data_IF_052947752285
#
_entry.id   IF_052947752285
#
_cell.length_a   1.000
_cell.length_b   1.000
_cell.length_c   1.000
_cell.angle_alpha   90.00
_cell.angle_beta   90.00
_cell.angle_gamma   90.00
#
_symmetry.space_group_name_H-M   'P 1'
#
loop_
_entity.id
_entity.type
_entity.pdbx_description
1 polymer ?
#
# COMPACT_ATOMS: atom_id res chain seq x y z
N UNK A 1 6.50 -19.16 -11.77
CA UNK A 1 6.73 -18.07 -11.30
C UNK A 1 5.08 -18.07 -10.32
N UNK A 2 5.66 -17.79 -8.90
CA UNK A 2 4.23 -17.71 -8.28
C UNK A 2 3.08 -16.42 -8.35
N UNK A 3 2.30 -16.36 -7.90
CA UNK A 3 0.85 -15.38 -8.21
C UNK A 3 1.77 -13.90 -7.44
N UNK A 4 2.12 -13.96 -6.17
CA UNK A 4 3.10 -13.37 -5.18
C UNK A 4 4.15 -13.20 -5.68
N UNK A 5 5.28 -13.66 -6.57
CA UNK A 5 5.78 -12.91 -7.58
C UNK A 5 5.75 -11.68 -8.45
N UNK A 6 4.53 -12.26 -9.16
CA UNK A 6 4.04 -11.18 -10.36
C UNK A 6 3.65 -10.57 -10.03
N UNK A 7 2.42 -10.12 -8.49
CA UNK A 7 2.32 -8.89 -8.05
C UNK A 7 3.37 -8.38 -7.26
N UNK A 8 4.43 -8.87 -6.93
CA UNK A 8 5.58 -7.95 -6.15
C UNK A 8 5.95 -7.63 -7.38
N UNK A 9 6.52 -8.13 -8.78
CA UNK A 9 6.94 -7.21 -9.72
C UNK A 9 6.37 -6.36 -10.33
N UNK A 10 4.83 -6.60 -10.80
CA UNK A 10 3.81 -5.47 -11.32
C UNK A 10 3.71 -4.26 -9.81
N UNK A 11 3.79 -4.52 -8.79
CA UNK A 11 3.68 -3.57 -7.92
C UNK A 11 4.67 -2.80 -7.58
N UNK A 12 5.97 -3.15 -8.00
CA UNK A 12 7.41 -2.81 -7.56
C UNK A 12 7.61 -1.66 -9.18
N UNK A 13 6.91 -1.89 -10.06
CA UNK A 13 6.72 -1.59 -11.33
C UNK A 13 6.11 -0.30 -11.20
N UNK A 14 5.72 -0.18 -10.55
CA UNK A 14 4.04 0.98 -10.17
C UNK A 14 4.73 2.15 -9.35
N UNK A 15 5.41 1.45 -8.27
CA UNK A 15 6.09 1.87 -6.89
C UNK A 15 6.43 3.22 -7.10
N UNK A 16 7.15 3.63 -7.89
CA UNK A 16 7.52 5.09 -8.13
C UNK A 16 6.27 6.10 -7.90
N UNK A 17 5.24 6.01 -8.82
CA UNK A 17 4.15 6.43 -8.83
C UNK A 17 3.55 6.63 -7.92
N UNK A 18 3.49 5.48 -6.95
CA UNK A 18 2.67 5.43 -5.44
C UNK A 18 3.46 6.05 -4.56
N UNK A 19 4.84 6.16 -4.61
CA UNK A 19 5.74 7.01 -3.57
C UNK A 19 5.40 8.45 -3.54
N UNK A 20 5.33 8.76 -4.45
CA UNK A 20 5.28 10.19 -4.78
C UNK A 20 4.05 10.86 -3.84
N UNK A 21 2.87 9.77 -3.97
CA UNK A 21 1.56 10.19 -3.45
C UNK A 21 1.30 10.05 -2.16
N UNK A 22 2.81 8.98 -1.67
CA UNK A 22 3.05 8.74 -0.09
C UNK A 22 3.78 10.07 0.47
N UNK A 23 4.60 10.94 -0.14
CA UNK A 23 5.95 11.44 0.45
C UNK A 23 5.15 12.55 0.36
N UNK A 24 4.19 13.28 -0.97
CA UNK A 24 4.14 14.76 -0.67
C UNK A 24 2.83 14.50 -0.56
N UNK A 25 1.51 13.83 0.01
CA UNK A 25 0.02 13.54 0.26
C UNK A 25 -0.17 12.79 1.44
N UNK A 26 0.36 11.94 1.76
CA UNK A 26 -0.16 10.95 3.37
C UNK A 26 0.90 11.10 4.11
N UNK A 27 2.02 11.49 4.09
CA UNK A 27 2.69 11.51 5.09
C UNK A 27 2.60 12.77 5.89
N UNK A 28 2.66 13.98 5.23
CA UNK A 28 1.88 15.42 5.38
C UNK A 28 0.68 15.49 5.97
N UNK A 29 0.01 14.62 5.74
CA UNK A 29 -1.61 14.70 6.16
C UNK A 29 -1.46 13.95 7.57
N UNK A 30 -0.95 12.86 7.20
CA UNK A 30 -0.15 12.44 9.07
C UNK A 30 0.07 13.48 10.22
N UNK A 31 1.14 14.08 9.63
CA UNK A 31 1.77 15.01 10.35
C UNK A 31 1.09 16.09 10.59
N UNK A 32 -0.11 16.89 9.90
CA UNK A 32 -0.37 17.65 10.08
C UNK A 32 -2.05 17.44 11.31
N UNK A 33 -2.86 15.94 11.00
CA UNK A 33 -3.29 15.19 11.74
C UNK A 33 -2.86 15.43 13.22
N UNK A 34 -1.33 14.31 13.36
CA UNK A 34 -0.46 14.61 14.75
C UNK A 34 -0.79 15.71 15.32
N UNK A 35 -0.08 16.73 14.15
CA UNK A 35 -0.14 18.27 15.45
C UNK A 35 -1.18 18.92 15.64
N UNK A 36 -2.27 18.74 14.55
CA UNK A 36 -3.96 18.88 14.95
C UNK A 36 -4.25 18.56 16.64
N UNK A 37 -4.02 17.50 16.84
CA UNK A 37 -4.27 16.54 18.12
C UNK A 37 -3.41 17.28 19.15
N UNK A 38 -2.29 17.40 19.13
CA UNK A 38 -1.26 17.44 20.04
C UNK A 38 -1.34 19.20 20.56
N UNK A 39 -2.21 20.08 19.32
CA UNK A 39 -2.03 21.45 19.62
C UNK A 39 -3.68 21.41 20.64
N UNK A 40 -4.65 20.30 20.44
CA UNK A 40 -5.89 20.04 21.20
C UNK A 40 -6.04 19.88 22.53
N UNK A 41 -4.46 19.32 22.87
CA UNK A 41 -4.16 18.93 24.44
C UNK A 41 -4.17 17.36 23.87
N UNK A 42 -4.78 16.73 22.93
CA UNK A 42 -4.56 15.14 22.66
C UNK A 42 -3.06 14.61 23.00
N UNK A 43 -3.10 13.30 22.70
CA UNK A 43 -2.19 12.21 22.94
C UNK A 43 -2.84 11.32 21.69
N UNK A 44 -1.22 10.99 20.89
CA UNK A 44 -1.33 10.01 19.57
C UNK A 44 -0.90 8.45 20.18
N UNK A 45 -1.80 7.47 20.11
CA UNK A 45 -1.16 6.47 20.85
C UNK A 45 0.01 5.77 20.35
N UNK A 46 1.07 6.03 20.85
CA UNK A 46 2.64 5.79 20.52
C UNK A 46 2.93 4.37 20.08
N UNK A 47 2.00 3.23 20.33
CA UNK A 47 2.26 2.03 19.69
C UNK A 47 1.45 2.29 17.85
N UNK A 48 0.59 2.89 17.56
CA UNK A 48 0.35 3.47 16.14
C UNK A 48 1.68 4.19 16.12
N UNK A 49 1.78 5.17 16.76
CA UNK A 49 2.99 6.08 15.96
C UNK A 49 4.46 5.02 15.33
N UNK A 50 4.89 4.10 16.18
CA UNK A 50 5.70 3.24 15.53
C UNK A 50 5.47 2.32 14.63
N UNK A 51 3.98 1.83 14.73
CA UNK A 51 3.73 1.13 13.41
C UNK A 51 4.05 1.95 12.45
N UNK A 52 3.21 3.04 12.33
CA UNK A 52 3.34 4.31 11.69
C UNK A 52 4.48 4.30 10.94
N UNK A 53 5.51 4.67 11.92
CA UNK A 53 7.07 4.88 11.27
C UNK A 53 8.06 3.65 10.51
N UNK A 54 7.35 2.33 10.96
CA UNK A 54 8.17 1.36 10.13
C UNK A 54 7.77 1.48 8.90
N UNK A 55 6.34 2.31 8.55
CA UNK A 55 5.74 2.01 6.79
C UNK A 55 6.93 2.36 6.18
N UNK A 56 7.23 3.94 6.42
CA UNK A 56 8.32 4.89 5.46
C UNK A 56 9.25 3.81 4.98
N UNK A 57 10.46 2.87 6.44
CA UNK A 57 11.35 1.94 6.36
C UNK A 57 11.02 1.06 5.27
N UNK A 58 9.58 0.02 5.22
CA UNK A 58 9.13 -0.60 4.91
C UNK A 58 8.65 -0.48 3.48
N UNK A 59 8.76 0.99 2.89
CA UNK A 59 8.26 1.59 1.56
C UNK A 59 9.47 2.19 0.82
N UNK A 60 10.35 2.49 1.49
CA UNK A 60 12.08 3.17 0.78
C UNK A 60 12.98 1.92 0.71
N UNK A 61 12.96 0.95 0.95
CA UNK A 61 13.98 -0.13 0.48
C UNK A 61 14.21 -0.76 -1.03
N UNK A 62 15.27 -0.86 -1.50
CA UNK A 62 15.28 -1.33 -3.13
C UNK A 62 14.35 -2.09 -3.18
N UNK A 63 13.86 -3.36 -2.48
CA UNK A 63 12.70 -4.08 -2.75
C UNK A 63 11.34 -3.52 -1.94
N UNK A 64 10.29 -2.36 -1.96
CA UNK A 64 9.39 -2.28 -1.54
C UNK A 64 9.06 -3.34 -0.72
N UNK A 65 8.49 -3.81 0.50
CA UNK A 65 7.53 -4.64 1.72
C UNK A 65 6.47 -4.33 1.66
N UNK A 66 5.72 -4.00 0.47
CA UNK A 66 3.85 -3.59 0.58
C UNK A 66 3.15 -4.10 1.17
N UNK A 67 3.09 -5.30 1.18
CA UNK A 67 2.10 -6.32 2.40
C UNK A 67 2.20 -6.13 3.97
N UNK A 68 3.66 -5.60 4.26
CA UNK A 68 3.86 -5.28 5.77
C UNK A 68 3.84 -4.05 6.18
N UNK A 69 4.39 -3.22 4.99
CA UNK A 69 4.01 -1.72 5.18
C UNK A 69 2.01 -1.65 5.21
N UNK A 70 1.33 -2.59 4.54
CA UNK A 70 -0.33 -2.31 4.78
C UNK A 70 -0.49 -3.12 5.84
N UNK A 71 0.17 -4.03 6.59
CA UNK A 71 -0.14 -4.38 7.89
C UNK A 71 -0.12 -3.58 8.97
N UNK A 72 1.14 -3.39 9.30
CA UNK A 72 1.56 -2.15 10.09
C UNK A 72 0.54 -0.83 10.26
N UNK A 73 0.46 -0.39 8.92
CA UNK A 73 -0.59 1.06 8.81
C UNK A 73 -1.89 0.34 9.32
N UNK A 74 -2.75 -0.78 8.71
CA UNK A 74 -3.93 -1.72 9.24
C UNK A 74 -3.79 -1.21 10.95
N UNK A 75 -2.95 -2.05 11.52
CA UNK A 75 -2.82 -1.65 12.96
C UNK A 75 -2.85 0.10 13.50
N UNK A 76 -1.78 0.79 12.84
CA UNK A 76 -1.67 2.07 13.26
C UNK A 76 -3.27 2.61 13.09
N UNK A 77 -4.48 2.44 11.91
CA UNK A 77 -5.33 2.86 11.86
C UNK A 77 -6.34 2.20 12.74
N UNK A 78 -6.45 0.96 12.90
CA UNK A 78 -6.90 0.23 14.12
C UNK A 78 -6.80 0.87 15.05
N UNK A 79 -6.40 1.74 15.94
CA UNK A 79 -5.75 2.60 17.16
C UNK A 79 -6.32 4.23 16.87
N UNK A 80 -5.70 4.33 15.78
CA UNK A 80 -6.14 5.97 15.35
C UNK A 80 -6.41 5.98 13.98
N UNK A 81 -8.12 5.82 13.79
CA UNK A 81 -8.40 5.60 12.11
C UNK A 81 -8.13 7.04 12.02
N UNK A 82 -8.81 8.04 12.39
CA UNK A 82 -8.86 9.47 11.70
C UNK A 82 -7.41 10.07 11.27
N UNK A 83 -6.38 9.15 11.78
CA UNK A 83 -5.07 9.87 11.61
C UNK A 83 -4.34 9.17 10.55
N UNK A 84 -4.96 8.09 10.88
CA UNK A 84 -3.95 6.64 10.02
C UNK A 84 -5.13 5.90 8.53
N UNK A 85 -6.72 5.97 9.15
CA UNK A 85 -6.99 5.37 8.05
C UNK A 85 -7.04 6.01 6.78
N UNK A 86 -6.94 6.92 6.58
CA UNK A 86 -7.36 7.33 5.20
C UNK A 86 -5.68 7.13 4.04
N UNK A 87 -4.93 7.12 4.72
CA UNK A 87 -3.05 6.66 4.29
C UNK A 87 -3.30 5.05 4.43
N UNK A 88 -4.20 4.23 5.15
CA UNK A 88 -4.47 2.85 4.92
C UNK A 88 -5.16 1.98 3.81
N UNK A 89 -6.20 3.28 3.65
CA UNK A 89 -6.80 2.83 2.43
C UNK A 89 -6.43 2.76 1.06
N UNK A 90 -5.88 3.76 0.83
CA UNK A 90 -4.99 4.50 -0.45
C UNK A 90 -4.05 3.19 -0.55
N UNK A 91 -3.03 2.47 0.58
CA UNK A 91 -2.29 1.39 0.27
C UNK A 91 -3.31 0.29 0.07
N UNK A 92 -3.66 0.12 0.65
CA UNK A 92 -4.39 -1.28 0.71
C UNK A 92 -5.09 -1.25 -1.29
N UNK A 93 -5.69 -0.12 -1.31
CA UNK A 93 -6.83 0.03 -2.53
C UNK A 93 -5.29 -0.13 -3.98
N UNK A 94 -4.58 0.44 -3.41
CA UNK A 94 -3.19 0.44 -5.09
C UNK A 94 -2.79 -1.56 -4.88
N UNK A 95 -2.08 -2.33 -3.77
CA UNK A 95 -1.93 -3.23 -3.47
C UNK A 95 -2.99 -4.27 -4.12
N UNK A 96 -4.40 -4.12 -3.86
CA UNK A 96 -5.76 -4.94 -4.13
C UNK A 96 -5.79 -4.45 -5.83
N UNK A 97 -5.23 -3.60 -6.23
CA UNK A 97 -5.65 -3.14 -8.07
C UNK A 97 -4.21 -3.76 -8.22
N UNK A 98 -2.84 -4.20 -8.29
CA UNK A 98 -2.11 -4.46 -8.39
C UNK A 98 -2.20 -5.94 -8.53
N UNK A 99 -3.43 -6.73 -7.23
CA UNK A 99 -3.19 -7.85 -8.01
C UNK A 99 -4.46 -8.02 -8.70
N UNK A 100 -5.36 -7.44 -9.10
CA UNK A 100 -6.33 -7.90 -10.25
C UNK A 100 -5.15 -7.48 -11.52
N UNK A 101 -4.54 -6.64 -12.23
CA UNK A 101 -3.89 -6.54 -12.89
C UNK A 101 -2.88 -7.86 -13.33
N UNK A 102 -2.36 -8.33 -12.45
CA UNK A 102 -1.65 -10.00 -12.57
C UNK A 102 -3.23 -10.63 -12.71
N UNK A 103 -4.19 -10.82 -12.20
CA UNK A 103 -5.24 -11.94 -12.61
C UNK A 103 -5.73 -11.63 -13.82
N UNK A 104 -5.64 -10.59 -14.31
CA UNK A 104 -6.36 -10.56 -15.77
C UNK A 104 -5.60 -10.40 -16.92
N UNK A 105 -3.96 -10.63 -16.69
CA UNK A 105 -2.81 -11.27 -17.40
C UNK A 105 -2.84 -12.59 -17.55
N UNK A 106 -3.29 -12.96 -16.60
CA UNK A 106 -3.16 -14.44 -16.22
C UNK A 106 -4.61 -15.27 -17.35
N UNK A 107 -5.58 -14.58 -17.07
CA UNK A 107 -6.84 -15.05 -18.47
C UNK A 107 -6.50 -14.59 -19.59
N UNK A 108 -6.08 -13.81 -20.01
CA UNK A 108 -5.44 -13.50 -21.47
C UNK A 108 -4.63 -14.13 -21.79
N UNK A 109 -3.76 -14.92 -21.31
CA UNK A 109 -3.19 -16.12 -21.70
C UNK A 109 -4.13 -17.73 -21.86
N UNK A 110 -4.76 -17.36 -20.71
CA UNK A 110 -5.44 -18.33 -21.28
C UNK A 110 -6.63 -18.47 -22.27
N UNK A 111 -7.02 -17.69 -22.54
CA UNK A 111 -7.75 -17.13 -23.30
C UNK A 111 -7.22 -17.22 -25.10
N UNK A 112 -5.85 -17.33 -25.08
CA UNK A 112 -5.24 -17.04 -26.22
C UNK A 112 -4.48 -18.39 -26.55
N UNK A 113 -5.14 -19.40 -25.46
CA UNK A 113 -4.69 -20.84 -26.00
C UNK A 113 -6.37 -21.71 -26.59
N UNK A 114 -7.04 -21.31 -26.48
CA UNK A 114 -8.47 -21.54 -26.99
C UNK A 114 -8.98 -21.14 -28.54
N UNK A 115 -8.06 -20.10 -28.61
CA UNK A 115 -7.66 -19.70 -30.58
C UNK A 115 -7.14 -20.03 -31.49
N UNK A 116 -6.81 -21.50 -31.18
CA UNK A 116 -6.64 -21.92 -32.87
C UNK A 116 -7.12 -22.68 -33.03
N UNK A 117 -7.67 -22.23 -34.84
CA UNK A 117 -8.73 -22.26 -35.49
C UNK A 117 -8.02 -23.71 -36.03
N UNK A 118 -8.61 -24.94 -35.82
CA UNK A 118 -8.48 -26.44 -36.47
C UNK A 118 -8.82 -25.44 -38.05
N UNK A 119 -7.99 -25.23 -38.65
CA UNK A 119 -8.15 -25.08 -40.43
C UNK A 119 -7.62 -26.66 -41.09
#
# INVERSE_FOLDING_TARGET
MLLTDQVRLHANAFFESLWTVFEEGSFPYIELKIHERERDGGTVNANARRAAAEVQLLLRCEEPRLADACMALEFAASREPEIYGPTYELLRAFIMRAYEGVSSSHDSSRAADERTPLC
#
